data_IF_833450956998
#
_entry.id   IF_833450956998
#
_cell.length_a   1.000
_cell.length_b   1.000
_cell.length_c   1.000
_cell.angle_alpha   90.00
_cell.angle_beta   90.00
_cell.angle_gamma   90.00
#
_symmetry.space_group_name_H-M   'P 1'
#
loop_
_entity.id
_entity.type
_entity.pdbx_description
1 polymer ?
#
# COMPACT_ATOMS: atom_id res chain seq x y z
N UNK A 1 -5.44 1.59 -2.18
CA UNK A 1 -4.61 1.53 -0.95
C UNK A 1 -4.68 1.78 0.37
N UNK A 2 -5.08 1.45 1.32
CA UNK A 2 -5.67 1.56 2.51
C UNK A 2 -4.34 1.83 3.43
N UNK A 3 -3.79 3.04 4.14
CA UNK A 3 -3.23 3.42 4.86
C UNK A 3 -3.78 3.78 6.51
N UNK A 4 -3.07 2.97 6.95
CA UNK A 4 -3.60 2.81 8.73
C UNK A 4 -2.83 3.81 9.40
N UNK A 5 -3.28 4.73 9.89
CA UNK A 5 -2.84 5.88 10.53
C UNK A 5 -3.09 5.13 12.33
N UNK A 6 -2.22 5.34 12.97
CA UNK A 6 -1.87 5.09 14.34
C UNK A 6 -1.76 6.67 15.21
N UNK A 7 -3.05 7.31 15.78
CA UNK A 7 -2.92 8.33 16.48
C UNK A 7 -2.43 8.07 18.17
N UNK A 8 -1.63 8.37 18.40
CA UNK A 8 -1.05 8.63 19.72
C UNK A 8 -1.18 9.82 20.37
N UNK A 9 -1.60 9.77 21.51
CA UNK A 9 -1.89 11.45 22.52
C UNK A 9 -1.40 10.80 23.80
N UNK A 10 -0.41 12.02 24.19
CA UNK A 10 0.31 11.93 25.74
C UNK A 10 -0.54 12.94 26.78
N UNK A 11 -1.10 12.30 27.36
CA UNK A 11 -2.08 12.58 28.83
C UNK A 11 -1.06 14.01 29.36
N UNK A 12 -1.32 15.20 30.10
CA UNK A 12 -0.03 15.93 29.81
C UNK A 12 -0.22 15.92 31.57
N UNK A 13 -1.07 15.51 32.37
CA UNK A 13 -1.11 15.44 33.73
C UNK A 13 -0.44 13.81 34.11
N UNK A 14 0.03 13.07 33.37
CA UNK A 14 0.46 11.79 33.30
C UNK A 14 1.78 11.59 34.59
N UNK A 15 2.28 10.84 35.38
CA UNK A 15 3.28 11.27 36.53
C UNK A 15 3.97 10.62 35.85
N UNK A 16 3.90 9.73 34.73
CA UNK A 16 4.85 9.06 33.79
C UNK A 16 4.98 9.50 32.79
N UNK A 17 4.88 11.04 32.46
CA UNK A 17 5.29 11.66 31.25
C UNK A 17 6.54 11.08 30.11
N UNK A 18 7.50 11.18 30.99
CA UNK A 18 9.27 11.19 30.57
C UNK A 18 9.10 9.69 29.62
N UNK A 19 8.99 8.63 30.85
CA UNK A 19 8.47 7.04 30.24
C UNK A 19 7.76 6.86 29.04
N UNK A 20 6.80 8.06 28.87
CA UNK A 20 5.77 7.76 27.94
C UNK A 20 6.03 8.57 26.64
N UNK A 21 6.43 9.35 26.91
CA UNK A 21 7.77 10.06 25.42
C UNK A 21 8.52 8.94 25.05
N UNK A 22 9.65 8.60 25.93
CA UNK A 22 11.10 7.45 25.76
C UNK A 22 9.91 6.04 24.91
N UNK A 23 8.93 5.75 25.51
CA UNK A 23 8.10 4.90 24.64
C UNK A 23 7.85 5.00 23.18
N UNK A 24 7.48 6.18 23.10
CA UNK A 24 7.04 6.52 21.67
C UNK A 24 8.25 6.83 20.65
N UNK A 25 9.27 7.43 21.09
CA UNK A 25 10.72 7.54 20.51
C UNK A 25 10.83 6.03 19.99
N UNK A 26 11.37 5.46 20.91
CA UNK A 26 11.35 3.96 20.15
C UNK A 26 10.60 3.20 19.53
N UNK A 27 9.37 4.01 19.62
CA UNK A 27 8.22 3.17 18.47
C UNK A 27 8.39 3.64 17.73
N UNK A 28 8.55 4.80 17.06
CA UNK A 28 8.86 5.33 16.08
C UNK A 28 10.47 5.31 15.33
N UNK A 29 11.14 5.11 16.34
CA UNK A 29 12.56 4.76 15.89
C UNK A 29 12.47 3.09 14.88
N UNK A 30 11.69 2.69 15.89
CA UNK A 30 11.17 0.90 15.15
C UNK A 30 10.83 0.49 14.47
N UNK A 31 9.99 1.75 13.59
CA UNK A 31 9.01 1.44 12.80
C UNK A 31 10.04 1.06 11.20
N UNK A 32 9.28 0.16 10.44
CA UNK A 32 10.02 -0.19 9.25
C UNK A 32 9.88 0.69 8.42
N UNK A 33 11.45 0.54 6.91
CA UNK A 33 11.53 1.27 6.38
C UNK A 33 10.55 1.73 5.36
N UNK A 34 9.44 1.15 5.28
CA UNK A 34 7.55 1.11 4.58
C UNK A 34 7.25 2.33 5.12
N UNK A 35 7.24 1.91 6.65
CA UNK A 35 5.89 3.07 7.42
C UNK A 35 7.13 4.19 7.34
N UNK A 36 8.57 4.48 7.50
CA UNK A 36 8.92 5.65 7.57
C UNK A 36 8.70 6.13 6.11
N UNK A 37 8.66 6.09 5.16
CA UNK A 37 8.96 6.62 3.42
C UNK A 37 7.66 7.01 3.92
N UNK A 38 6.43 6.17 3.99
CA UNK A 38 5.09 6.43 3.98
C UNK A 38 4.69 8.07 5.02
N UNK A 39 5.23 7.64 6.23
CA UNK A 39 4.85 8.72 7.60
C UNK A 39 5.53 9.75 7.50
N UNK A 40 6.83 9.55 7.10
CA UNK A 40 8.23 11.01 7.10
C UNK A 40 8.48 11.01 6.02
N UNK A 41 7.99 12.58 5.72
CA UNK A 41 8.04 13.62 4.85
C UNK A 41 9.51 13.67 4.11
N UNK A 42 10.70 13.36 5.23
CA UNK A 42 11.86 13.77 4.80
C UNK A 42 12.82 12.41 4.82
N UNK A 43 11.88 11.27 4.92
CA UNK A 43 12.58 9.40 4.61
C UNK A 43 12.11 9.84 2.94
N UNK A 44 13.16 10.25 1.98
CA UNK A 44 13.10 10.19 0.72
C UNK A 44 14.07 9.35 -0.31
N UNK A 45 15.23 8.67 0.89
CA UNK A 45 16.67 8.19 -0.03
C UNK A 45 15.49 6.72 -0.37
N UNK A 46 16.18 5.84 -1.32
CA UNK A 46 15.98 4.81 -1.77
C UNK A 46 16.32 3.52 -0.52
N UNK A 47 15.19 2.66 -0.54
CA UNK A 47 15.16 1.58 0.34
C UNK A 47 15.81 0.43 -0.63
N UNK A 48 16.96 0.14 -0.14
CA UNK A 48 17.59 -0.95 -0.49
C UNK A 48 17.10 -2.11 0.18
N UNK A 49 16.78 -3.20 -0.41
CA UNK A 49 16.14 -5.24 -0.57
C UNK A 49 17.15 -5.26 0.21
N UNK A 50 16.73 -5.71 1.38
CA UNK A 50 17.55 -6.55 2.58
C UNK A 50 17.72 -8.59 2.04
N UNK A 51 16.36 -8.66 1.97
CA UNK A 51 16.82 -10.06 1.20
C UNK A 51 17.21 -9.96 -0.98
N UNK A 52 18.10 -8.83 -0.92
CA UNK A 52 18.45 -8.91 -2.33
C UNK A 52 19.76 -9.92 -2.79
N UNK A 53 20.13 -10.28 -1.53
CA UNK A 53 21.38 -11.13 -2.24
C UNK A 53 20.93 -12.47 -1.83
N UNK A 54 19.88 -12.90 -1.18
CA UNK A 54 19.33 -13.99 -0.75
C UNK A 54 18.42 -14.44 -2.46
N UNK A 55 18.11 -13.78 -2.58
CA UNK A 55 17.04 -13.84 -4.10
C UNK A 55 17.94 -14.06 -5.09
N UNK A 56 19.25 -12.93 -5.33
CA UNK A 56 20.03 -13.41 -6.32
C UNK A 56 20.83 -15.06 -6.18
N UNK A 57 21.36 -15.16 -4.93
CA UNK A 57 21.82 -16.75 -5.02
C UNK A 57 21.15 -17.88 -5.12
N UNK A 58 19.73 -17.40 -4.95
CA UNK A 58 18.25 -18.78 -5.35
C UNK A 58 18.42 -18.42 -6.85
N UNK A 59 18.19 -17.37 -7.38
CA UNK A 59 18.16 -17.31 -8.92
C UNK A 59 19.50 -17.67 -10.01
N UNK A 60 20.75 -17.39 -9.37
CA UNK A 60 21.78 -17.56 -9.43
C UNK A 60 22.29 -19.08 -9.60
N UNK A 61 21.68 -20.07 -8.67
CA UNK A 61 21.66 -21.64 -8.43
C UNK A 61 20.47 -22.38 -9.49
N UNK A 62 19.77 -21.47 -9.43
CA UNK A 62 18.79 -22.05 -10.87
C UNK A 62 19.51 -21.81 -12.29
N UNK A 63 20.32 -20.94 -12.26
CA UNK A 63 21.15 -20.78 -13.95
C UNK A 63 22.05 -21.68 -14.00
N UNK A 64 23.09 -22.01 -12.98
CA UNK A 64 23.84 -23.04 -12.56
C UNK A 64 23.40 -24.28 -13.08
N UNK A 65 22.10 -24.52 -12.41
CA UNK A 65 21.81 -26.08 -12.54
C UNK A 65 21.32 -26.35 -14.05
N UNK A 66 20.79 -25.19 -14.82
CA UNK A 66 20.83 -25.69 -16.41
C UNK A 66 21.73 -25.66 -17.07
N UNK A 67 22.49 -24.24 -16.71
CA UNK A 67 23.60 -24.45 -17.49
C UNK A 67 24.68 -26.20 -17.17
N UNK A 68 24.63 -26.72 -15.88
CA UNK A 68 24.97 -27.92 -16.10
C UNK A 68 24.35 -29.23 -16.63
N UNK A 69 22.86 -28.89 -16.43
CA UNK A 69 22.16 -30.02 -17.85
C UNK A 69 22.73 -29.46 -18.99
N UNK A 70 22.76 -28.54 -19.58
CA UNK A 70 22.93 -28.36 -20.64
C UNK A 70 24.25 -28.53 -21.73
N UNK A 71 25.28 -28.86 -20.28
CA UNK A 71 26.81 -29.12 -20.40
C UNK A 71 26.61 -31.25 -20.63
N UNK A 72 25.22 -31.22 -20.04
CA UNK A 72 25.28 -33.15 -20.28
C UNK A 72 23.94 -33.62 -21.14
N UNK A 73 23.41 -32.19 -21.91
CA UNK A 73 22.36 -32.96 -22.70
C UNK A 73 23.32 -33.29 -24.05
N UNK A 74 22.65 -34.10 -24.58
CA UNK A 74 22.75 -34.53 -26.05
C UNK A 74 22.23 -33.69 -27.08
N UNK A 75 22.96 -33.66 -28.51
CA UNK A 75 22.77 -32.89 -29.39
C UNK A 75 21.21 -32.52 -30.06
N UNK A 76 20.44 -33.36 -30.21
CA UNK A 76 18.86 -33.43 -30.40
C UNK A 76 18.07 -32.17 -29.51
N UNK A 77 18.22 -32.41 -28.12
CA UNK A 77 17.74 -31.24 -27.06
C UNK A 77 18.36 -30.01 -26.97
N UNK A 78 19.63 -29.78 -27.68
CA UNK A 78 20.20 -29.06 -27.11
C UNK A 78 20.21 -27.62 -27.55
N UNK A 79 19.60 -27.11 -28.55
CA UNK A 79 18.99 -26.15 -29.06
C UNK A 79 17.98 -25.06 -28.35
N UNK A 80 16.75 -26.13 -27.88
CA UNK A 80 15.35 -25.80 -27.01
C UNK A 80 16.28 -25.48 -25.65
N UNK A 81 16.83 -26.40 -25.05
CA UNK A 81 17.37 -25.76 -23.45
C UNK A 81 18.32 -24.66 -23.68
N UNK A 82 19.47 -24.16 -24.83
CA UNK A 82 20.30 -23.03 -24.94
C UNK A 82 18.82 -21.87 -25.01
N UNK A 83 17.62 -21.77 -25.79
CA UNK A 83 16.73 -21.15 -25.02
C UNK A 83 16.27 -20.72 -24.68
N UNK A 84 15.84 -21.45 -23.42
CA UNK A 84 15.31 -21.45 -22.39
C UNK A 84 16.30 -21.08 -21.33
N UNK A 85 17.64 -21.37 -20.92
CA UNK A 85 18.60 -20.94 -20.51
C UNK A 85 18.67 -19.24 -21.02
N UNK A 86 18.50 -18.85 -21.82
CA UNK A 86 18.20 -17.33 -22.50
C UNK A 86 17.54 -16.84 -21.94
N UNK A 87 16.21 -17.39 -21.74
CA UNK A 87 15.32 -16.56 -21.25
C UNK A 87 15.25 -16.69 -19.78
N UNK A 88 15.83 -17.15 -19.12
CA UNK A 88 16.21 -17.67 -17.61
C UNK A 88 16.98 -16.48 -17.31
N UNK A 89 17.85 -16.72 -17.77
CA UNK A 89 19.42 -15.30 -17.65
C UNK A 89 18.73 -13.82 -17.70
N UNK A 90 18.03 -13.55 -18.69
CA UNK A 90 17.22 -12.49 -18.96
C UNK A 90 16.20 -12.13 -18.00
N UNK A 91 15.42 -13.37 -17.17
CA UNK A 91 14.66 -13.18 -16.11
C UNK A 91 15.58 -12.83 -15.12
N UNK A 92 16.74 -13.23 -14.97
CA UNK A 92 17.60 -12.84 -13.61
C UNK A 92 17.71 -11.70 -13.82
N UNK A 93 18.50 -10.74 -14.98
CA UNK A 93 18.74 -9.76 -15.43
C UNK A 93 17.98 -8.29 -15.11
N UNK A 94 16.58 -9.11 -15.25
CA UNK A 94 15.12 -8.31 -14.74
C UNK A 94 14.74 -7.91 -13.54
N UNK A 95 15.26 -9.49 -12.75
CA UNK A 95 14.58 -9.31 -11.44
C UNK A 95 16.12 -8.95 -10.45
N UNK A 96 17.19 -9.00 -10.87
CA UNK A 96 18.54 -7.92 -10.10
C UNK A 96 18.09 -6.62 -9.98
N UNK A 97 17.43 -6.05 -11.39
CA UNK A 97 16.99 -4.54 -11.58
C UNK A 97 16.10 -4.15 -10.21
N UNK A 98 15.15 -5.17 -10.91
CA UNK A 98 13.50 -4.75 -9.89
C UNK A 98 14.14 -5.09 -8.56
N UNK A 99 14.66 -6.18 -7.89
CA UNK A 99 14.41 -6.78 -6.95
C UNK A 99 15.50 -5.50 -5.52
N UNK A 100 15.98 -4.91 -6.65
CA UNK A 100 17.34 -4.49 -5.54
C UNK A 100 16.94 -2.97 -4.73
N UNK A 101 16.10 -2.52 -5.05
CA UNK A 101 15.21 -1.59 -4.25
C UNK A 101 13.95 -2.23 -3.64
N UNK A 102 13.25 -2.14 -2.46
CA UNK A 102 12.17 -2.18 -1.96
C UNK A 102 11.20 -1.00 -1.96
N UNK A 103 12.05 0.10 -2.35
CA UNK A 103 11.41 1.27 -2.72
C UNK A 103 12.17 2.07 -3.79
N UNK A 104 12.04 2.05 -4.66
CA UNK A 104 12.96 2.68 -5.61
C UNK A 104 13.02 4.77 -5.56
N UNK A 105 13.74 5.79 -5.99
CA UNK A 105 13.48 7.13 -5.85
C UNK A 105 12.51 7.39 -6.80
N UNK A 106 11.92 6.92 -7.47
CA UNK A 106 10.94 7.22 -8.85
C UNK A 106 9.52 6.75 -8.25
N UNK A 107 9.49 6.06 -7.48
CA UNK A 107 8.48 5.49 -6.30
C UNK A 107 8.05 6.27 -5.52
N UNK A 108 9.07 6.32 -4.93
CA UNK A 108 9.30 7.54 -3.22
C UNK A 108 8.35 8.96 -3.87
N UNK A 109 8.72 9.31 -5.54
CA UNK A 109 8.80 10.49 -5.70
C UNK A 109 7.38 10.65 -6.10
N UNK A 110 6.55 9.39 -7.20
CA UNK A 110 5.37 9.08 -7.52
C UNK A 110 4.62 9.51 -6.06
N UNK A 111 4.42 8.46 -4.94
CA UNK A 111 4.28 8.59 -3.86
C UNK A 111 3.81 9.87 -3.43
N UNK A 112 5.09 10.82 -2.75
CA UNK A 112 5.24 12.35 -2.59
C UNK A 112 4.13 13.08 -3.07
N UNK A 113 4.04 12.92 -4.97
CA UNK A 113 3.04 13.86 -5.95
C UNK A 113 1.88 13.60 -5.47
N UNK A 114 1.68 11.92 -4.66
CA UNK A 114 0.02 12.07 -4.84
C UNK A 114 -0.34 12.51 -3.15
N UNK A 115 0.28 11.94 -2.53
CA UNK A 115 0.39 12.47 -1.37
C UNK A 115 0.17 14.21 -1.09
N UNK A 116 1.03 14.94 -2.24
CA UNK A 116 0.46 16.35 -2.13
C UNK A 116 -1.02 16.80 -2.60
N UNK A 117 -2.00 15.74 -3.16
CA UNK A 117 -3.34 15.92 -3.22
C UNK A 117 -4.37 15.31 -2.36
N UNK A 118 -3.49 14.19 -1.39
CA UNK A 118 -4.77 13.92 -0.70
C UNK A 118 -5.08 14.41 0.00
N UNK A 119 -6.09 14.69 0.52
CA UNK A 119 -6.98 15.28 2.13
C UNK A 119 -7.46 14.02 2.62
N UNK A 120 -7.41 14.76 4.20
CA UNK A 120 -8.34 14.00 5.35
C UNK A 120 -9.93 14.10 5.22
N UNK A 121 -10.40 13.17 4.48
CA UNK A 121 -11.85 13.28 4.60
C UNK A 121 -12.38 13.55 6.11
N UNK A 122 -12.89 14.78 6.43
CA UNK A 122 -13.56 15.26 7.91
C UNK A 122 -14.17 14.01 8.36
N UNK A 123 -14.08 14.09 9.68
CA UNK A 123 -15.19 13.35 10.53
C UNK A 123 -16.66 13.83 10.10
N UNK A 124 -17.08 12.68 9.70
CA UNK A 124 -18.55 13.59 9.21
C UNK A 124 -19.42 12.25 10.61
N UNK A 125 -20.42 12.75 11.03
CA UNK A 125 -21.10 11.65 11.94
C UNK A 125 -22.24 10.94 10.60
N UNK A 126 -23.09 12.15 10.19
CA UNK A 126 -23.83 11.86 8.65
C UNK A 126 -23.17 10.71 8.21
N UNK A 127 -21.93 9.94 8.08
CA UNK A 127 -21.35 9.57 7.14
C UNK A 127 -21.23 7.78 8.23
N UNK A 128 -21.21 8.30 9.45
CA UNK A 128 -21.48 6.43 10.16
C UNK A 128 -22.99 6.50 10.33
N UNK A 129 -23.83 7.64 10.16
CA UNK A 129 -25.39 7.84 10.22
C UNK A 129 -25.66 7.59 8.70
N UNK A 130 -25.08 7.13 7.90
CA UNK A 130 -25.50 6.33 6.29
C UNK A 130 -26.50 5.49 6.93
N UNK A 131 -27.28 5.54 7.54
CA UNK A 131 -28.54 4.34 8.09
C UNK A 131 -28.98 4.18 7.27
N UNK A 132 -29.17 2.34 7.27
CA UNK A 132 -29.73 1.55 6.20
C UNK A 132 -30.63 2.25 5.47
N UNK A 133 -31.62 3.05 5.66
CA UNK A 133 -32.43 4.22 5.21
C UNK A 133 -31.73 5.04 3.90
N UNK A 134 -30.23 5.33 3.70
CA UNK A 134 -29.92 6.47 2.53
C UNK A 134 -29.10 5.36 1.76
N UNK A 135 -28.50 3.91 2.18
CA UNK A 135 -28.59 3.27 1.49
C UNK A 135 -29.72 2.59 0.67
N UNK A 136 -30.81 2.46 1.26
CA UNK A 136 -32.22 2.05 0.77
C UNK A 136 -32.76 2.77 -0.39
N UNK A 137 -32.41 4.58 0.21
CA UNK A 137 -32.57 4.72 -1.29
C UNK A 137 -32.09 5.18 -2.00
N UNK A 138 -30.92 4.93 -1.80
CA UNK A 138 -29.82 5.17 -2.96
C UNK A 138 -30.20 3.62 -4.26
N UNK A 139 -30.08 2.73 -3.89
CA UNK A 139 -30.11 1.33 -3.98
C UNK A 139 -31.76 1.61 -5.08
N UNK A 140 -32.94 2.23 -4.12
CA UNK A 140 -34.03 2.35 -5.16
C UNK A 140 -34.10 3.52 -6.34
N UNK A 141 -32.97 3.88 -6.14
CA UNK A 141 -32.38 5.41 -7.68
C UNK A 141 -32.02 4.12 -8.62
N UNK A 142 -30.98 3.68 -8.39
CA UNK A 142 -30.13 3.02 -9.03
C UNK A 142 -31.44 1.68 -9.32
N UNK A 143 -31.87 0.69 -9.09
CA UNK A 143 -33.17 0.46 -9.47
C UNK A 143 -34.24 1.15 -10.00
N UNK A 144 -34.21 2.34 -10.55
CA UNK A 144 -35.09 2.81 -11.29
C UNK A 144 -36.31 3.02 -10.53
N UNK A 145 -36.53 2.95 -9.23
CA UNK A 145 -37.67 2.20 -8.64
C UNK A 145 -38.35 4.16 -8.42
N UNK A 146 -37.78 5.09 -8.08
CA UNK A 146 -37.57 6.66 -8.16
C UNK A 146 -36.47 7.57 -9.23
N UNK A 147 -37.04 8.57 -9.81
CA UNK A 147 -36.10 9.31 -10.19
C UNK A 147 -35.14 10.25 -9.39
N UNK A 148 -33.86 10.76 -10.21
CA UNK A 148 -33.17 11.67 -9.64
C UNK A 148 -34.10 12.56 -8.84
N UNK A 149 -34.65 13.35 -9.04
CA UNK A 149 -35.28 14.61 -8.69
C UNK A 149 -35.85 14.33 -7.05
N UNK A 150 -36.78 13.20 -7.16
CA UNK A 150 -36.94 12.29 -5.43
C UNK A 150 -35.97 12.09 -5.19
N UNK A 151 -35.03 11.66 -5.68
CA UNK A 151 -33.85 10.90 -4.53
C UNK A 151 -33.37 11.88 -4.22
N UNK A 152 -33.12 12.97 -4.69
CA UNK A 152 -32.22 13.91 -4.06
C UNK A 152 -33.16 14.64 -3.09
N UNK A 153 -34.44 15.30 -3.14
CA UNK A 153 -35.07 15.49 -2.44
C UNK A 153 -35.72 14.84 -0.86
N UNK A 154 -35.15 13.50 -0.82
CA UNK A 154 -36.05 12.65 -0.27
C UNK A 154 -34.67 12.74 0.72
N UNK A 155 -33.04 12.86 -0.15
CA UNK A 155 -32.16 12.44 0.61
C UNK A 155 -31.67 14.05 1.61
N UNK A 156 -32.33 15.03 1.27
CA UNK A 156 -31.84 16.56 1.21
C UNK A 156 -32.97 16.66 3.04
N UNK A 157 -34.24 15.90 2.82
CA UNK A 157 -34.56 15.46 4.13
C UNK A 157 -34.34 14.76 5.04
N UNK A 158 -33.42 13.67 4.79
CA UNK A 158 -32.58 12.93 5.64
C UNK A 158 -32.07 13.51 6.13
N UNK A 159 -30.78 14.11 5.57
CA UNK A 159 -29.95 14.87 6.08
C UNK A 159 -30.11 15.85 7.03
N UNK A 160 -31.27 16.63 6.35
CA UNK A 160 -31.79 17.29 7.68
C UNK A 160 -31.78 16.88 8.97
N UNK A 161 -33.13 15.68 8.86
CA UNK A 161 -33.64 14.81 9.91
C UNK A 161 -32.05 14.93 11.11
N UNK A 162 -30.82 14.21 10.27
CA UNK A 162 -30.08 13.58 10.50
C UNK A 162 -28.94 14.58 11.55
N UNK A 163 -28.76 15.92 11.48
CA UNK A 163 -28.45 17.05 11.58
C UNK A 163 -28.64 17.83 12.89
N UNK A 164 -29.93 17.44 13.18
CA UNK A 164 -31.03 17.99 14.17
C UNK A 164 -30.45 17.13 14.86
N UNK A 165 -31.09 15.61 14.88
CA UNK A 165 -30.81 14.11 16.01
C UNK A 165 -29.26 14.41 16.62
N UNK A 166 -28.21 15.02 16.15
CA UNK A 166 -26.64 14.78 16.23
C UNK A 166 -26.54 16.15 16.98
N UNK A 167 -27.49 17.43 17.47
CA UNK A 167 -27.49 18.44 18.21
C UNK A 167 -28.31 17.86 19.67
#
# INVERSE_FOLDING_TARGET
MSVMLRLAAINPRSANIDLTLQYLENYVASLSAEMQVMLMPGCNDPVFNPQYDQIMEQINATVQAYEDMLRKAEDAARAEMESVLAEIKKSRDMMAEESRYLFGEQAIQTYRDLMNTAFLKPYDPAHFGVTGDMYNLYDRYLQKQIDLDTFIREADGKLRLMRLENQ
#
